data_IF_829903372384
#
_entry.id   IF_829903372384
#
_cell.length_a   1.000
_cell.length_b   1.000
_cell.length_c   1.000
_cell.angle_alpha   90.00
_cell.angle_beta   90.00
_cell.angle_gamma   90.00
#
_symmetry.space_group_name_H-M   'P 1'
#
loop_
_entity.id
_entity.type
_entity.pdbx_description
1 polymer ?
#
# COMPACT_ATOMS: atom_id res chain seq x y z
N UNK A 1 -32.29 1.85 4.18
CA UNK A 1 -31.15 1.13 3.16
C UNK A 1 -32.13 0.23 2.42
N UNK A 2 -32.23 0.81 0.56
CA UNK A 2 -32.65 0.06 -0.28
C UNK A 2 -31.50 -1.27 -0.79
N UNK A 3 -31.10 -2.27 -0.92
CA UNK A 3 -30.58 -3.55 -1.07
C UNK A 3 -30.33 -2.85 -2.86
N UNK A 4 -29.09 -2.95 -3.15
CA UNK A 4 -28.76 -2.75 -4.27
C UNK A 4 -28.97 -4.22 -5.46
N UNK A 5 -30.18 -5.12 -5.11
CA UNK A 5 -30.62 -6.30 -5.68
C UNK A 5 -31.23 -5.99 -6.64
N UNK A 6 -32.29 -4.76 -6.72
CA UNK A 6 -32.75 -4.29 -8.31
C UNK A 6 -32.33 -3.96 -9.55
N UNK A 7 -30.31 -3.94 -9.49
CA UNK A 7 -29.52 -3.02 -10.70
C UNK A 7 -28.76 -4.37 -11.54
N UNK A 8 -29.25 -5.40 -10.80
CA UNK A 8 -28.42 -6.99 -11.26
C UNK A 8 -28.45 -6.96 -12.55
N UNK A 9 -29.51 -6.63 -13.50
CA UNK A 9 -29.55 -7.45 -14.47
C UNK A 9 -29.68 -6.37 -16.11
N UNK A 10 -28.72 -5.32 -16.25
CA UNK A 10 -28.05 -4.89 -17.83
C UNK A 10 -26.79 -5.14 -18.12
N UNK A 11 -26.83 -6.49 -18.87
CA UNK A 11 -25.80 -6.68 -19.77
C UNK A 11 -25.47 -5.34 -20.69
N UNK A 12 -25.15 -4.36 -19.82
CA UNK A 12 -25.10 -2.75 -20.82
C UNK A 12 -23.46 -2.36 -20.23
N UNK A 13 -22.80 -1.54 -21.26
CA UNK A 13 -21.34 -1.16 -21.18
C UNK A 13 -22.10 0.37 -20.24
N UNK A 14 -22.08 0.73 -19.45
CA UNK A 14 -21.95 1.87 -19.00
C UNK A 14 -20.65 2.92 -19.12
N UNK A 15 -19.61 2.99 -19.57
CA UNK A 15 -18.68 3.91 -19.71
C UNK A 15 -19.34 4.83 -21.03
N UNK A 16 -19.91 4.35 -21.83
CA UNK A 16 -20.22 5.40 -22.90
C UNK A 16 -21.25 5.61 -22.48
N UNK A 17 -22.50 5.77 -21.72
CA UNK A 17 -23.38 6.17 -21.52
C UNK A 17 -23.21 7.15 -20.53
N UNK A 18 -22.09 7.09 -19.55
CA UNK A 18 -21.68 8.26 -18.23
C UNK A 18 -21.15 9.39 -19.70
N UNK A 19 -20.20 8.88 -20.54
CA UNK A 19 -19.63 9.65 -21.12
C UNK A 19 -20.64 10.72 -21.89
N UNK A 20 -21.56 10.28 -22.40
CA UNK A 20 -22.93 11.04 -23.22
C UNK A 20 -23.21 11.78 -21.98
N UNK A 21 -23.77 11.27 -21.02
CA UNK A 21 -24.66 12.58 -19.77
C UNK A 21 -23.21 13.32 -19.36
N UNK A 22 -22.54 13.01 -20.09
CA UNK A 22 -21.46 14.40 -19.44
C UNK A 22 -21.32 15.31 -20.17
N UNK A 23 -21.22 14.66 -21.48
CA UNK A 23 -21.45 15.58 -22.45
C UNK A 23 -22.29 16.53 -22.82
N UNK A 24 -23.26 16.14 -22.69
CA UNK A 24 -24.46 16.66 -22.62
C UNK A 24 -24.63 17.97 -21.16
N UNK A 25 -23.94 17.27 -20.59
CA UNK A 25 -24.39 17.93 -18.60
C UNK A 25 -23.43 19.24 -19.21
N UNK A 26 -21.96 19.10 -19.38
CA UNK A 26 -21.14 19.72 -19.91
C UNK A 26 -21.35 20.56 -21.16
N UNK A 27 -22.24 20.74 -21.78
CA UNK A 27 -22.45 21.27 -23.05
C UNK A 27 -20.76 21.07 -24.10
N UNK A 28 -20.41 20.40 -24.14
CA UNK A 28 -19.04 19.80 -24.90
C UNK A 28 -17.84 20.36 -24.49
N UNK A 29 -17.86 20.73 -22.75
CA UNK A 29 -16.62 20.62 -22.37
C UNK A 29 -16.61 19.17 -21.89
N UNK A 30 -14.97 19.26 -21.55
CA UNK A 30 -14.41 17.93 -20.58
C UNK A 30 -14.69 18.14 -19.34
N UNK A 31 -15.03 16.95 -18.89
CA UNK A 31 -15.55 16.98 -17.52
C UNK A 31 -14.26 16.37 -16.52
N UNK A 32 -14.22 17.28 -15.30
CA UNK A 32 -12.73 16.91 -14.88
C UNK A 32 -13.29 16.12 -13.25
N UNK A 33 -12.35 15.43 -13.03
CA UNK A 33 -12.21 14.49 -11.69
C UNK A 33 -10.89 15.10 -10.80
N UNK A 34 -11.44 15.05 -9.27
CA UNK A 34 -10.73 15.34 -8.54
C UNK A 34 -9.84 14.48 -7.82
N UNK A 35 -9.31 13.30 -7.87
CA UNK A 35 -9.00 12.28 -7.17
C UNK A 35 -7.79 12.59 -6.17
N UNK A 36 -8.24 12.50 -4.36
CA UNK A 36 -7.32 11.78 -3.80
C UNK A 36 -7.34 10.83 -2.59
N UNK A 37 -5.99 10.66 -2.61
CA UNK A 37 -5.84 8.79 -2.01
C UNK A 37 -5.18 9.03 -0.17
N UNK A 38 -5.51 8.45 0.28
CA UNK A 38 -5.05 8.35 1.35
C UNK A 38 -4.71 6.91 1.74
N UNK A 39 -3.88 6.82 2.20
CA UNK A 39 -3.52 5.25 3.29
C UNK A 39 -1.93 4.46 2.35
N UNK A 40 -2.13 3.11 1.58
CA UNK A 40 -0.79 2.42 1.55
C UNK A 40 -1.18 2.24 -0.11
N UNK A 41 -0.03 1.98 -0.44
CA UNK A 41 0.52 1.72 -1.76
C UNK A 41 -1.10 1.09 -3.13
N UNK A 42 -1.51 0.13 -1.91
CA UNK A 42 -2.62 -0.74 -2.41
C UNK A 42 -3.98 0.51 -2.83
N UNK A 43 -3.93 1.46 -2.03
CA UNK A 43 -4.70 2.42 -2.21
C UNK A 43 -4.21 3.06 -3.66
N UNK A 44 -3.10 3.79 -3.94
CA UNK A 44 -2.83 4.20 -4.70
C UNK A 44 -3.11 3.52 -6.04
N UNK A 45 -2.82 2.56 -6.34
CA UNK A 45 -3.18 1.25 -7.44
C UNK A 45 -5.01 1.33 -7.52
N UNK A 46 -5.38 1.04 -6.72
CA UNK A 46 -6.63 1.29 -6.54
C UNK A 46 -7.18 2.69 -7.22
N UNK A 47 -6.87 3.71 -6.64
CA UNK A 47 -7.07 5.16 -7.67
C UNK A 47 -6.64 5.49 -9.37
N UNK A 48 -5.03 4.38 -9.04
CA UNK A 48 -4.91 4.92 -10.72
C UNK A 48 -5.92 4.02 -11.32
N UNK A 49 -7.00 2.67 -11.01
CA UNK A 49 -7.39 2.07 -12.01
C UNK A 49 -9.11 2.74 -11.80
N UNK A 50 -9.19 3.25 -10.59
CA UNK A 50 -10.34 4.65 -10.82
C UNK A 50 -10.13 5.79 -11.84
N UNK A 51 -9.00 6.24 -11.89
CA UNK A 51 -8.63 6.81 -13.06
C UNK A 51 -8.33 6.44 -14.68
N UNK A 52 -8.26 4.83 -14.60
CA UNK A 52 -8.32 4.77 -16.05
C UNK A 52 -9.90 3.95 -15.95
N UNK A 53 -10.63 3.98 -15.19
CA UNK A 53 -12.28 4.08 -15.86
C UNK A 53 -12.83 5.24 -15.81
N UNK A 54 -12.42 6.24 -15.26
CA UNK A 54 -12.82 7.75 -15.08
C UNK A 54 -12.32 8.52 -16.47
N UNK A 55 -11.37 8.00 -17.41
CA UNK A 55 -10.68 8.52 -18.46
C UNK A 55 -11.56 7.83 -19.85
N UNK A 56 -11.57 6.38 -19.44
CA UNK A 56 -12.63 5.73 -20.61
C UNK A 56 -14.09 6.34 -20.44
N UNK A 57 -14.52 7.62 -19.60
CA UNK A 57 -15.87 7.23 -19.58
C UNK A 57 -15.44 9.03 -20.18
N UNK A 58 -14.57 9.52 -20.47
CA UNK A 58 -13.91 11.04 -21.13
C UNK A 58 -13.60 11.85 -20.09
N UNK A 59 -13.67 11.74 -18.78
CA UNK A 59 -12.90 12.77 -17.89
C UNK A 59 -10.96 12.68 -17.75
N UNK A 60 -11.10 13.93 -17.60
CA UNK A 60 -9.68 14.55 -17.44
C UNK A 60 -9.41 14.48 -16.02
N UNK A 61 -8.35 15.34 -15.63
CA UNK A 61 -7.98 15.33 -14.15
C UNK A 61 -7.39 16.71 -13.87
N UNK A 62 -7.68 17.12 -12.41
CA UNK A 62 -7.38 18.32 -12.14
C UNK A 62 -6.76 18.14 -10.99
N UNK A 63 -6.40 18.98 -9.87
CA UNK A 63 -5.02 18.90 -9.23
C UNK A 63 -6.32 20.69 -8.30
N UNK A 64 -7.13 20.62 -8.64
CA UNK A 64 -7.82 21.54 -7.75
C UNK A 64 -9.40 21.50 -7.78
N UNK A 65 -10.00 21.01 -6.27
CA UNK A 65 -11.42 20.52 -5.90
C UNK A 65 -12.36 21.05 -6.73
N UNK A 66 -11.72 22.55 -6.59
CA UNK A 66 -12.85 23.83 -6.96
C UNK A 66 -13.04 23.90 -8.74
N UNK A 67 -12.97 22.80 -9.29
CA UNK A 67 -12.38 23.35 -10.88
C UNK A 67 -13.27 21.41 -11.44
N UNK A 68 -13.25 20.33 -10.40
CA UNK A 68 -13.52 19.35 -10.62
C UNK A 68 -15.20 19.42 -10.44
N UNK A 69 -16.00 18.12 -11.34
CA UNK A 69 -17.25 17.91 -11.64
C UNK A 69 -17.36 16.54 -10.97
N UNK A 70 -16.56 15.45 -10.33
CA UNK A 70 -16.45 14.61 -9.97
C UNK A 70 -15.08 14.80 -9.05
N UNK A 71 -15.41 14.25 -7.78
CA UNK A 71 -14.26 14.83 -6.42
C UNK A 71 -14.67 13.35 -5.40
N UNK A 72 -13.45 12.61 -5.70
CA UNK A 72 -12.96 10.82 -5.08
C UNK A 72 -12.20 11.06 -3.99
N UNK A 73 -12.30 10.71 -2.93
CA UNK A 73 -11.26 10.25 -1.81
C UNK A 73 -11.41 8.98 -1.61
N UNK A 74 -10.49 8.60 -1.94
CA UNK A 74 -9.76 6.89 -1.46
C UNK A 74 -9.28 6.74 -0.44
N UNK A 75 -9.67 6.01 0.71
CA UNK A 75 -9.67 5.74 1.91
C UNK A 75 -9.07 4.43 2.59
N UNK A 76 -8.26 4.66 3.76
CA UNK A 76 -7.46 3.38 4.46
C UNK A 76 -8.47 3.46 5.73
N UNK A 77 -8.04 2.13 6.21
CA UNK A 77 -8.85 1.52 7.57
C UNK A 77 -7.58 1.14 8.65
N UNK A 78 -6.23 1.15 7.82
CA UNK A 78 -5.20 0.59 8.47
C UNK A 78 -4.91 1.65 9.64
N UNK A 79 -4.68 3.07 9.35
CA UNK A 79 -4.23 4.08 9.80
C UNK A 79 -4.91 4.97 10.43
N UNK A 80 -4.73 5.08 11.85
CA UNK A 80 -5.71 6.04 12.96
C UNK A 80 -6.06 7.20 12.40
N UNK A 81 -5.06 8.10 12.63
CA UNK A 81 -5.13 9.39 12.15
C UNK A 81 -5.62 9.53 10.81
N UNK A 82 -5.89 8.47 9.85
CA UNK A 82 -6.25 8.97 7.92
C UNK A 82 -8.14 9.23 8.50
N UNK A 83 -8.39 8.77 9.14
CA UNK A 83 -10.28 8.62 9.27
C UNK A 83 -11.00 10.65 9.76
N UNK A 84 -9.70 10.86 11.28
CA UNK A 84 -10.21 11.97 11.15
C UNK A 84 -10.00 13.46 10.11
N UNK A 85 -8.53 13.06 9.28
CA UNK A 85 -7.87 13.34 8.50
C UNK A 85 -9.26 13.37 6.93
N UNK A 86 -9.98 12.45 6.76
CA UNK A 86 -10.91 12.07 5.66
C UNK A 86 -11.93 13.00 6.27
N UNK A 87 -12.59 12.64 7.69
CA UNK A 87 -13.67 13.43 7.90
C UNK A 87 -13.64 14.91 7.73
N UNK A 88 -12.53 15.36 8.40
CA UNK A 88 -11.73 17.08 7.82
C UNK A 88 -12.24 17.50 6.67
N UNK A 89 -11.33 16.67 5.74
CA UNK A 89 -11.09 17.05 4.30
C UNK A 89 -12.73 16.89 3.46
N UNK A 90 -13.66 15.88 3.71
CA UNK A 90 -14.95 15.84 3.54
C UNK A 90 -16.16 16.52 3.96
N UNK A 91 -15.62 16.91 5.29
CA UNK A 91 -16.35 18.36 5.66
C UNK A 91 -15.81 19.55 5.31
N UNK A 92 -15.28 20.24 4.39
CA UNK A 92 -14.64 21.41 3.98
C UNK A 92 -15.18 20.80 2.43
N UNK A 93 -15.61 19.94 1.80
CA UNK A 93 -16.48 20.15 0.33
C UNK A 93 -17.54 20.63 0.79
N UNK A 94 -18.47 20.34 2.32
CA UNK A 94 -19.44 21.32 2.26
C UNK A 94 -19.47 22.44 1.33
N UNK A 95 -19.04 23.38 1.66
CA UNK A 95 -18.88 25.00 1.03
C UNK A 95 -18.85 24.68 -0.65
N UNK A 96 -17.81 23.81 -1.03
CA UNK A 96 -17.76 24.11 -2.50
C UNK A 96 -18.89 23.41 -2.95
N UNK A 97 -19.56 22.24 -2.33
CA UNK A 97 -21.01 21.33 -2.91
C UNK A 97 -22.52 22.19 -2.86
N UNK A 98 -22.54 23.59 -1.94
CA UNK A 98 -23.44 24.40 -2.34
C UNK A 98 -22.89 25.47 -2.99
N UNK A 99 -21.97 25.94 -3.36
CA UNK A 99 -21.44 26.78 -4.41
C UNK A 99 -21.70 26.17 -5.58
N UNK A 100 -21.44 24.84 -5.93
CA UNK A 100 -21.21 24.47 -7.34
C UNK A 100 -22.29 22.97 -6.80
N UNK A 101 -23.67 23.02 -7.05
CA UNK A 101 -24.53 21.86 -6.53
C UNK A 101 -24.35 20.69 -7.51
N UNK A 102 -24.36 20.56 -8.98
CA UNK A 102 -23.60 19.70 -9.78
C UNK A 102 -22.66 18.70 -9.86
N UNK A 103 -21.43 18.98 -8.95
CA UNK A 103 -20.39 18.74 -8.53
C UNK A 103 -20.91 17.15 -7.45
N UNK A 104 -20.67 15.86 -8.24
CA UNK A 104 -20.75 14.92 -7.50
C UNK A 104 -19.39 14.46 -6.60
N UNK A 105 -19.74 14.30 -5.03
CA UNK A 105 -18.81 13.82 -3.91
C UNK A 105 -18.75 12.29 -3.80
N UNK A 106 -18.06 11.93 -4.13
CA UNK A 106 -17.63 10.00 -3.66
C UNK A 106 -16.68 9.83 -2.80
N UNK A 107 -16.90 8.87 -2.16
CA UNK A 107 -15.70 8.57 -1.09
C UNK A 107 -15.74 6.73 -1.58
N UNK A 108 -14.41 6.53 -1.38
CA UNK A 108 -14.27 4.81 -1.56
C UNK A 108 -13.23 4.48 -0.82
N UNK A 109 -12.67 3.20 -1.00
CA UNK A 109 -11.51 2.76 -0.10
C UNK A 109 -11.29 1.78 1.09
N UNK A 110 -11.10 1.16 1.84
CA UNK A 110 -10.98 -0.01 2.78
C UNK A 110 -11.93 0.76 4.11
N UNK A 111 -11.87 2.02 4.61
CA UNK A 111 -12.83 2.62 5.09
C UNK A 111 -13.92 2.71 5.07
N UNK A 112 -13.82 2.85 3.80
CA UNK A 112 -15.51 2.47 3.34
C UNK A 112 -16.30 1.22 3.54
N UNK A 113 -15.56 0.01 3.56
CA UNK A 113 -15.90 -1.72 3.91
C UNK A 113 -16.76 -1.20 5.68
N UNK A 114 -16.06 -0.45 6.22
CA UNK A 114 -16.43 -0.50 8.00
C UNK A 114 -18.04 0.14 8.38
N UNK A 115 -18.68 -0.55 8.79
CA UNK A 115 -20.09 -0.53 8.54
C UNK A 115 -20.86 1.22 9.32
N UNK A 116 -20.21 1.35 10.54
CA UNK A 116 -19.57 2.38 11.35
C UNK A 116 -19.54 3.84 10.54
N UNK A 117 -18.48 3.63 9.83
CA UNK A 117 -17.93 4.42 8.92
C UNK A 117 -18.74 5.02 7.93
N UNK A 118 -19.64 4.15 7.12
CA UNK A 118 -20.43 4.15 6.27
C UNK A 118 -21.90 4.93 6.47
N UNK A 119 -22.05 4.36 7.88
CA UNK A 119 -23.45 5.16 8.79
C UNK A 119 -23.14 6.49 8.96
N UNK A 120 -21.96 6.40 9.80
CA UNK A 120 -21.42 7.96 10.13
C UNK A 120 -21.19 9.18 8.83
N UNK A 121 -20.82 8.66 7.34
CA UNK A 121 -20.88 9.37 5.96
C UNK A 121 -22.07 9.69 6.08
N UNK A 122 -22.75 8.31 5.91
CA UNK A 122 -24.70 8.67 5.50
C UNK A 122 -25.50 9.86 6.43
N UNK A 123 -25.03 9.85 7.53
CA UNK A 123 -25.77 10.80 8.86
C UNK A 123 -25.19 11.67 8.60
N UNK A 124 -24.00 12.09 8.86
CA UNK A 124 -23.50 13.61 8.97
C UNK A 124 -22.99 14.11 7.42
N UNK A 125 -22.70 13.41 6.56
CA UNK A 125 -22.19 14.24 4.95
C UNK A 125 -23.56 13.88 4.26
N UNK A 126 -24.91 14.15 4.33
CA UNK A 126 -25.44 14.06 3.50
C UNK A 126 -25.07 14.55 1.78
N UNK A 127 -24.28 15.52 1.84
CA UNK A 127 -23.96 15.95 0.35
C UNK A 127 -23.04 15.25 -0.61
N UNK A 128 -22.19 13.89 0.32
CA UNK A 128 -21.74 13.07 -0.48
C UNK A 128 -22.54 12.02 -1.27
N UNK A 129 -22.15 11.78 -2.66
CA UNK A 129 -23.91 11.37 -3.64
C UNK A 129 -22.96 9.95 -3.52
N UNK A 130 -22.11 9.22 -3.42
CA UNK A 130 -21.50 7.66 -3.64
C UNK A 130 -20.37 7.69 -2.33
N UNK A 131 -20.65 6.34 -2.30
CA UNK A 131 -19.78 5.56 -1.22
C UNK A 131 -19.80 4.33 -1.45
N UNK A 132 -18.61 3.79 -1.89
CA UNK A 132 -18.12 2.04 -2.29
C UNK A 132 -17.22 1.78 -1.91
N UNK A 133 -17.44 0.63 -1.70
CA UNK A 133 -16.01 -0.14 -1.21
C UNK A 133 -15.29 -0.69 -2.29
N UNK A 134 -13.98 -1.42 -1.76
CA UNK A 134 -12.92 -1.66 -2.71
C UNK A 134 -13.19 -2.61 -3.74
N UNK A 135 -14.48 -3.92 -3.12
CA UNK A 135 -14.74 -4.58 -4.10
C UNK A 135 -15.41 -4.17 -5.59
N UNK A 136 -15.97 -2.34 -5.36
CA UNK A 136 -16.83 -2.30 -6.66
C UNK A 136 -16.14 -1.08 -7.00
N UNK A 137 -14.86 -1.13 -7.33
CA UNK A 137 -14.15 -0.63 -8.29
C UNK A 137 -14.32 -0.62 -9.74
N UNK A 138 -14.77 -2.04 -10.09
CA UNK A 138 -14.95 -2.04 -11.74
C UNK A 138 -16.14 -1.90 -11.82
N UNK A 139 -17.01 -1.66 -10.43
CA UNK A 139 -18.91 -1.20 -10.85
C UNK A 139 -18.89 0.23 -11.13
N UNK A 140 -17.60 1.40 -10.74
CA UNK A 140 -17.79 2.21 -10.71
C UNK A 140 -18.65 3.22 -12.03
N UNK A 141 -18.60 2.38 -13.21
CA UNK A 141 -19.17 3.22 -14.41
C UNK A 141 -20.63 3.56 -13.98
N UNK A 142 -21.24 2.15 -13.69
CA UNK A 142 -22.85 1.83 -13.53
C UNK A 142 -22.63 2.98 -12.23
N UNK A 143 -22.49 2.45 -10.96
CA UNK A 143 -22.18 3.43 -10.13
C UNK A 143 -22.85 4.60 -10.11
N UNK A 144 -21.80 5.68 -11.39
CA UNK A 144 -21.39 7.01 -11.10
C UNK A 144 -22.98 7.13 -12.07
N UNK A 145 -23.17 5.82 -13.38
CA UNK A 145 -24.16 6.30 -14.10
C UNK A 145 -25.59 6.89 -13.38
N UNK A 146 -26.08 5.84 -11.94
CA UNK A 146 -26.97 5.72 -11.61
C UNK A 146 -26.97 7.18 -10.56
N UNK A 147 -26.01 7.64 -9.97
CA UNK A 147 -25.89 8.76 -9.40
C UNK A 147 -26.17 9.94 -9.85
N UNK A 148 -25.90 9.57 -11.89
CA UNK A 148 -25.57 11.04 -13.03
C UNK A 148 -27.42 11.22 -13.04
N UNK A 149 -28.01 9.92 -13.60
CA UNK A 149 -29.34 10.20 -14.02
C UNK A 149 -30.34 9.98 -13.17
N UNK A 150 -30.20 9.42 -12.07
CA UNK A 150 -30.94 8.83 -10.85
C UNK A 150 -31.43 10.10 -10.09
N UNK A 151 -30.09 10.61 -9.56
CA UNK A 151 -29.66 11.67 -8.90
C UNK A 151 -30.21 10.98 -7.45
N UNK A 152 -29.94 9.70 -7.13
CA UNK A 152 -29.93 9.05 -5.71
C UNK A 152 -28.60 9.30 -5.14
N UNK A 153 -28.52 8.80 -3.94
CA UNK A 153 -27.22 8.45 -3.26
C UNK A 153 -27.13 7.36 -2.63
N UNK A 154 -25.80 6.74 -3.57
CA UNK A 154 -25.46 5.52 -3.30
C UNK A 154 -24.68 5.20 -2.33
N UNK A 155 -24.68 3.63 -1.73
CA UNK A 155 -23.64 3.34 -0.70
C UNK A 155 -23.74 2.16 -0.83
N UNK A 156 -22.45 1.34 -1.40
CA UNK A 156 -22.29 -0.06 -1.91
C UNK A 156 -21.08 -0.49 -1.23
N UNK A 157 -21.45 -1.37 -0.65
CA UNK A 157 -20.45 -2.09 0.55
C UNK A 157 -20.23 -3.36 0.78
N UNK A 158 -19.46 -4.39 1.66
CA UNK A 158 -19.87 -5.81 2.01
C UNK A 158 -20.02 -6.52 0.86
N UNK A 159 -19.65 -6.44 -0.75
CA UNK A 159 -19.45 -7.25 -1.51
C UNK A 159 -18.62 -8.69 -0.65
N UNK A 160 -19.53 -10.10 -0.68
CA UNK A 160 -18.41 -11.07 -0.77
C UNK A 160 -17.99 -11.94 -1.84
N UNK A 161 -18.53 -11.35 -2.76
CA UNK A 161 -17.74 -12.00 -4.37
C UNK A 161 -16.07 -11.72 -3.97
N UNK A 162 -15.69 -12.92 -4.46
CA UNK A 162 -13.84 -13.24 -4.31
C UNK A 162 -13.87 -13.09 -5.53
N UNK A 163 -14.52 -12.89 -7.00
CA UNK A 163 -14.08 -12.74 -8.72
C UNK A 163 -13.11 -11.78 -8.48
N UNK A 164 -11.89 -11.72 -9.15
CA UNK A 164 -11.01 -11.11 -9.37
C UNK A 164 -11.28 -10.38 -10.77
N UNK A 165 -11.50 -9.03 -11.33
CA UNK A 165 -12.19 -8.44 -12.27
C UNK A 165 -10.43 -8.15 -12.75
N UNK A 166 -10.52 -9.33 -14.07
CA UNK A 166 -8.68 -8.54 -14.54
C UNK A 166 -8.87 -7.74 -15.74
N UNK A 167 -7.84 -7.39 -15.73
CA UNK A 167 -7.83 -6.09 -16.98
C UNK A 167 -8.48 -4.65 -16.97
N UNK A 168 -9.14 -4.72 -15.61
CA UNK A 168 -9.45 -3.29 -15.30
C UNK A 168 -8.54 -1.99 -15.68
N UNK A 169 -8.88 -0.90 -16.66
CA UNK A 169 -8.11 -0.12 -17.21
C UNK A 169 -7.46 0.77 -16.15
N UNK A 170 -5.85 1.08 -16.56
CA UNK A 170 -5.50 1.66 -15.47
C UNK A 170 -4.33 2.99 -16.15
N UNK A 171 -4.12 4.43 -15.11
CA UNK A 171 -4.05 5.23 -15.42
C UNK A 171 -2.94 5.71 -14.54
N UNK A 172 -1.73 5.15 -14.61
CA UNK A 172 -0.65 5.55 -13.85
C UNK A 172 -0.14 7.09 -13.42
N UNK A 173 -0.37 7.04 -12.25
CA UNK A 173 0.36 8.69 -11.64
C UNK A 173 1.59 8.80 -12.12
N UNK A 174 2.99 7.93 -11.84
CA UNK A 174 4.24 7.44 -11.94
C UNK A 174 4.57 7.37 -13.17
N UNK A 175 6.08 8.17 -13.19
CA UNK A 175 6.35 7.70 -14.85
C UNK A 175 7.81 6.64 -15.17
N UNK A 176 8.24 6.27 -13.47
CA UNK A 176 9.28 5.72 -13.55
C UNK A 176 8.85 4.83 -12.19
N UNK A 177 8.05 4.85 -11.53
CA UNK A 177 7.35 3.93 -10.65
C UNK A 177 6.15 3.32 -10.67
N UNK A 178 6.32 1.94 -10.96
CA UNK A 178 5.17 1.73 -11.17
C UNK A 178 4.17 -0.03 -9.91
N UNK A 179 3.00 0.39 -9.75
CA UNK A 179 2.58 -0.45 -8.64
C UNK A 179 1.91 -1.92 -9.47
N UNK A 180 1.58 -2.70 -8.94
CA UNK A 180 1.27 -3.55 -9.62
C UNK A 180 0.76 -4.79 -8.65
N UNK A 181 -0.68 -4.82 -8.30
CA UNK A 181 -1.43 -5.51 -7.43
C UNK A 181 -1.20 -7.16 -8.25
N UNK A 182 -0.65 -8.26 -7.31
CA UNK A 182 -0.96 -9.54 -7.38
C UNK A 182 -1.79 -10.54 -6.42
N UNK A 183 -2.25 -9.37 -5.73
CA UNK A 183 -3.18 -10.42 -4.98
C UNK A 183 -4.05 -9.80 -4.10
N UNK A 184 -5.21 -9.50 -3.51
CA UNK A 184 -6.33 -8.96 -2.42
C UNK A 184 -6.30 -9.56 -1.38
N UNK A 185 -6.59 -9.39 -0.25
CA UNK A 185 -6.93 -10.02 1.18
C UNK A 185 -5.84 -10.74 1.43
N UNK A 186 -7.10 -10.87 3.22
CA UNK A 186 -5.29 -12.29 3.49
C UNK A 186 -6.15 -12.97 4.21
N UNK A 187 -5.57 -14.22 4.71
CA UNK A 187 -6.39 -15.03 5.47
C UNK A 187 -5.47 -15.66 6.92
N UNK A 188 -4.86 -14.12 7.19
CA UNK A 188 -3.54 -14.44 8.57
C UNK A 188 -4.49 -14.40 9.71
N UNK A 189 -5.61 -13.29 9.90
CA UNK A 189 -6.68 -12.91 10.93
C UNK A 189 -5.62 -12.87 12.02
N UNK A 190 -4.85 -11.85 11.80
CA UNK A 190 -3.91 -11.12 12.61
C UNK A 190 -4.51 -10.57 13.54
N UNK A 191 -4.90 -10.90 15.50
CA UNK A 191 -5.89 -10.63 16.16
C UNK A 191 -6.14 -8.82 16.08
N UNK A 192 -5.31 -8.17 15.32
CA UNK A 192 -5.01 -6.62 15.80
C UNK A 192 -5.28 -6.07 14.21
N UNK A 193 -5.77 -6.94 13.40
CA UNK A 193 -5.69 -6.23 11.58
C UNK A 193 -7.42 -6.39 11.31
N UNK A 194 -7.15 -4.96 11.01
CA UNK A 194 -8.92 -4.99 10.07
C UNK A 194 -8.67 -5.68 8.85
N UNK A 195 -7.78 -5.66 7.76
CA UNK A 195 -7.64 -6.29 6.41
C UNK A 195 -8.61 -7.10 6.16
N UNK A 196 -8.54 -8.46 6.89
CA UNK A 196 -9.72 -9.84 6.39
C UNK A 196 -10.99 -9.11 6.28
N UNK A 197 -11.23 -8.03 7.09
CA UNK A 197 -12.72 -7.86 7.31
C UNK A 197 -13.14 -6.61 6.41
N UNK A 198 -12.01 -5.74 5.55
CA UNK A 198 -12.28 -4.81 4.70
C UNK A 198 -12.14 -4.94 3.41
N UNK A 199 -10.48 -5.85 3.54
CA UNK A 199 -10.39 -6.71 2.20
C UNK A 199 -10.72 -8.04 1.29
N UNK A 200 -11.42 -8.66 2.39
CA UNK A 200 -12.09 -10.12 2.42
C UNK A 200 -11.16 -11.32 2.46
N UNK A 201 -11.33 -12.28 2.03
CA UNK A 201 -10.18 -13.24 2.53
C UNK A 201 -9.19 -13.40 0.96
N UNK A 202 -8.31 -14.09 1.35
CA UNK A 202 -6.75 -13.91 0.36
C UNK A 202 -7.25 -14.37 -1.08
N UNK A 203 -7.00 -13.76 -2.49
CA UNK A 203 -7.30 -13.94 -3.81
C UNK A 203 -6.18 -13.92 -4.27
N UNK A 204 -5.59 -14.73 -4.94
CA UNK A 204 -4.41 -14.25 -6.13
C UNK A 204 -5.08 -14.33 -7.41
N UNK A 205 -4.41 -13.00 -8.16
CA UNK A 205 -4.45 -12.58 -9.81
C UNK A 205 -3.77 -13.89 -10.98
N UNK A 206 -4.23 -14.03 -11.46
CA UNK A 206 -3.76 -15.40 -12.80
C UNK A 206 -2.42 -14.19 -12.93
N UNK A 207 -1.29 -15.60 -12.92
CA UNK A 207 0.11 -15.23 -13.36
C UNK A 207 0.44 -14.52 -14.79
N UNK A 208 -0.57 -14.74 -15.54
CA UNK A 208 -0.30 -14.76 -17.43
C UNK A 208 -0.65 -13.22 -17.01
N UNK A 209 -1.67 -12.70 -16.60
CA UNK A 209 -2.38 -11.68 -16.65
C UNK A 209 -0.89 -10.41 -15.85
N UNK A 210 -0.52 -10.87 -14.51
CA UNK A 210 0.51 -10.43 -13.93
C UNK A 210 1.86 -9.92 -14.69
N UNK A 211 2.16 -11.56 -15.43
CA UNK A 211 3.92 -11.48 -16.32
C UNK A 211 3.35 -10.78 -17.43
N UNK A 212 2.38 -10.49 -18.48
CA UNK A 212 1.44 -9.37 -19.26
C UNK A 212 1.91 -8.22 -18.57
N UNK A 213 1.18 -7.62 -17.54
CA UNK A 213 1.07 -5.85 -16.94
C UNK A 213 2.96 -5.87 -16.61
N UNK A 214 3.60 -6.77 -16.14
CA UNK A 214 5.41 -6.53 -15.72
C UNK A 214 5.75 -6.20 -16.93
N UNK A 215 5.41 -6.58 -18.06
CA UNK A 215 6.23 -6.54 -19.33
C UNK A 215 5.97 -5.23 -20.28
N UNK A 216 4.99 -4.99 -20.07
CA UNK A 216 4.33 -3.97 -20.05
C UNK A 216 4.94 -2.36 -19.63
N UNK A 217 4.99 -3.06 -18.10
CA UNK A 217 5.94 -1.70 -17.41
C UNK A 217 7.45 -1.13 -17.71
N UNK A 218 7.87 -2.97 -17.95
CA UNK A 218 9.31 -2.72 -18.07
C UNK A 218 9.15 -2.03 -19.78
N UNK A 219 8.47 -2.40 -20.57
CA UNK A 219 8.21 -2.26 -22.03
C UNK A 219 8.31 -0.43 -22.11
N UNK A 220 7.48 -0.26 -21.29
CA UNK A 220 7.02 1.11 -21.25
C UNK A 220 8.08 2.17 -20.44
N UNK A 221 9.54 1.54 -19.98
CA UNK A 221 10.39 1.91 -19.46
C UNK A 221 10.57 2.77 -17.78
N UNK A 222 9.65 1.89 -17.07
CA UNK A 222 9.41 1.60 -15.66
C UNK A 222 10.47 1.03 -15.07
N UNK A 223 11.42 2.25 -13.84
CA UNK A 223 12.54 1.66 -12.91
C UNK A 223 12.23 0.89 -11.86
N UNK A 224 10.99 0.93 -11.13
CA UNK A 224 11.10 0.93 -9.80
C UNK A 224 9.79 -0.15 -10.18
N UNK A 225 9.16 -1.32 -9.94
CA UNK A 225 7.99 -2.26 -10.29
C UNK A 225 7.72 -2.79 -8.88
N UNK A 226 6.71 -2.05 -7.72
CA UNK A 226 6.41 -2.96 -6.62
C UNK A 226 5.25 -3.82 -7.01
N UNK A 227 5.48 -4.80 -6.27
CA UNK A 227 4.54 -5.75 -5.88
C UNK A 227 3.63 -5.74 -4.83
N UNK A 228 2.40 -5.40 -5.17
CA UNK A 228 1.24 -5.27 -4.10
C UNK A 228 0.20 -6.58 -3.44
N UNK A 229 0.26 -6.97 -2.29
CA UNK A 229 -0.71 -7.57 -2.06
C UNK A 229 -1.34 -7.45 -0.19
N UNK A 230 -1.58 -8.02 0.16
CA UNK A 230 -1.47 -7.84 1.68
C UNK A 230 -0.70 -8.67 2.60
N UNK A 231 -0.55 -9.87 1.68
CA UNK A 231 0.54 -10.70 2.09
C UNK A 231 1.00 -11.75 1.21
N UNK A 232 2.05 -10.54 0.29
CA UNK A 232 2.30 -11.22 -1.15
C UNK A 232 3.30 -12.88 -1.41
N UNK A 233 3.83 -13.11 -0.24
CA UNK A 233 4.39 -14.00 -0.45
C UNK A 233 3.86 -15.27 -0.01
N UNK A 234 2.54 -15.10 0.30
CA UNK A 234 1.29 -16.53 -0.11
C UNK A 234 0.96 -16.50 -1.40
N UNK A 235 1.18 -15.37 -2.15
CA UNK A 235 0.54 -15.80 -3.51
C UNK A 235 0.90 -17.10 -3.93
N UNK A 236 -0.36 -17.01 -4.92
CA UNK A 236 -0.62 -18.75 -5.50
C UNK A 236 -1.67 -19.83 -4.90
N UNK A 237 -2.14 -19.10 -3.46
CA UNK A 237 -2.74 -19.70 -2.55
C UNK A 237 -4.02 -19.61 -3.72
N UNK A 238 -5.04 -20.99 -3.47
CA UNK A 238 -6.06 -20.97 -4.04
C UNK A 238 -6.58 -21.00 -5.82
N UNK A 239 -4.52 -21.19 -6.31
CA UNK A 239 -5.30 -20.71 -7.89
C UNK A 239 -5.23 -21.89 -8.48
N UNK A 240 -6.20 -22.29 -9.23
CA UNK A 240 -6.43 -23.42 -9.78
C UNK A 240 -5.06 -24.30 -10.38
N UNK A 241 -5.09 -25.74 -10.50
CA UNK A 241 -3.91 -26.18 -10.76
C UNK A 241 -3.49 -26.01 -11.95
N UNK A 242 -4.13 -25.65 -12.83
CA UNK A 242 -3.13 -25.58 -14.06
C UNK A 242 -2.31 -24.16 -14.46
N UNK A 243 -2.67 -23.31 -13.46
CA UNK A 243 -2.28 -21.99 -12.94
C UNK A 243 -1.19 -21.87 -11.40
N UNK A 244 -1.02 -23.04 -11.07
CA UNK A 244 -0.71 -22.88 -9.39
C UNK A 244 0.80 -22.42 -10.12
N UNK A 245 1.09 -21.73 -9.12
CA UNK A 245 2.88 -20.78 -8.99
C UNK A 245 2.93 -20.71 -7.50
N UNK A 246 4.17 -20.31 -6.93
CA UNK A 246 4.03 -19.66 -5.78
C UNK A 246 4.85 -18.21 -5.89
N UNK A 247 4.88 -17.52 -5.19
CA UNK A 247 5.20 -16.23 -5.14
C UNK A 247 7.10 -15.92 -5.47
N UNK A 248 7.30 -16.98 -5.12
CA UNK A 248 9.11 -17.13 -5.35
C UNK A 248 9.07 -17.36 -7.28
N UNK A 249 8.21 -18.57 -7.59
CA UNK A 249 8.77 -18.65 -9.17
C UNK A 249 7.83 -17.16 -9.75
N UNK A 250 6.86 -16.71 -9.34
CA UNK A 250 5.93 -15.63 -10.22
C UNK A 250 7.06 -14.32 -10.35
N UNK A 251 7.95 -14.28 -9.44
CA UNK A 251 9.41 -13.30 -8.95
C UNK A 251 10.34 -13.76 -9.56
N UNK A 252 10.70 -14.73 -10.08
CA UNK A 252 11.68 -15.20 -10.86
C UNK A 252 11.04 -15.45 -12.18
N UNK A 253 10.03 -15.38 -12.51
CA UNK A 253 9.77 -15.50 -14.05
C UNK A 253 9.38 -13.62 -14.15
N UNK A 254 9.45 -12.46 -13.54
CA UNK A 254 9.29 -11.07 -13.89
C UNK A 254 10.48 -11.07 -14.07
N UNK A 255 11.68 -11.90 -13.43
CA UNK A 255 13.22 -11.35 -13.02
C UNK A 255 13.58 -11.70 -14.79
N UNK A 256 13.40 -12.57 -14.92
CA UNK A 256 13.89 -13.00 -16.67
C UNK A 256 13.21 -12.12 -18.07
N UNK A 257 12.57 -10.67 -17.23
CA UNK A 257 12.36 -9.70 -18.33
C UNK A 257 13.71 -8.37 -18.64
N UNK A 258 14.06 -8.97 -19.85
CA UNK A 258 14.92 -7.66 -20.46
C UNK A 258 14.42 -6.28 -19.89
N UNK A 259 15.60 -5.88 -19.43
CA UNK A 259 15.47 -3.88 -18.77
C UNK A 259 15.73 -3.72 -17.85
N UNK A 260 16.61 -2.20 -17.55
CA UNK A 260 17.09 -1.66 -16.45
C UNK A 260 15.73 -1.06 -15.71
N UNK A 261 15.41 -2.34 -14.66
CA UNK A 261 14.68 -1.93 -13.43
C UNK A 261 14.76 -2.48 -12.04
N UNK A 262 14.13 -2.51 -11.29
CA UNK A 262 14.10 -2.80 -9.55
C UNK A 262 13.12 -3.74 -9.59
N UNK A 263 12.94 -4.60 -9.13
CA UNK A 263 11.60 -5.28 -8.81
C UNK A 263 11.67 -5.58 -7.44
N UNK A 264 10.60 -4.72 -6.75
CA UNK A 264 9.87 -5.29 -5.51
C UNK A 264 9.26 -5.43 -5.02
N UNK A 265 8.98 -5.79 -3.45
CA UNK A 265 7.61 -6.56 -2.83
C UNK A 265 7.93 -5.78 -1.37
N UNK A 266 6.29 -5.49 -0.95
CA UNK A 266 6.05 -5.55 0.67
C UNK A 266 5.06 -6.28 0.98
N UNK A 267 4.54 -6.15 2.58
CA UNK A 267 3.67 -6.64 3.28
C UNK A 267 3.79 -8.20 3.37
N UNK A 268 5.42 -8.31 3.38
CA UNK A 268 5.85 -10.15 3.95
C UNK A 268 4.69 -10.72 5.13
N UNK A 269 4.85 -11.89 5.31
CA UNK A 269 4.68 -12.78 6.64
C UNK A 269 5.82 -13.50 6.89
N UNK A 270 6.08 -13.30 8.08
CA UNK A 270 7.56 -14.53 8.06
C UNK A 270 7.25 -15.89 7.94
N UNK A 271 5.99 -16.62 8.50
CA UNK A 271 5.71 -18.30 8.28
C UNK A 271 5.61 -18.07 6.82
N UNK A 272 5.17 -17.37 5.78
CA UNK A 272 5.12 -17.98 4.58
C UNK A 272 6.41 -17.37 3.48
N UNK A 273 7.49 -17.19 4.34
CA UNK A 273 8.82 -16.31 3.71
C UNK A 273 9.84 -17.97 3.89
N UNK A 274 9.88 -18.96 2.50
CA UNK A 274 10.51 -20.06 2.20
C UNK A 274 11.85 -19.66 1.86
N UNK A 275 12.47 -21.00 2.17
CA UNK A 275 13.92 -20.51 1.60
C UNK A 275 13.93 -20.80 -0.16
N UNK A 276 13.12 -21.38 -0.51
CA UNK A 276 12.51 -20.68 -2.53
C UNK A 276 12.87 -19.62 -2.70
N UNK A 277 12.03 -18.50 -1.87
CA UNK A 277 11.79 -17.27 -2.33
C UNK A 277 13.16 -16.72 -2.03
N UNK A 278 13.89 -17.09 -0.67
CA UNK A 278 15.10 -16.02 -0.41
C UNK A 278 15.81 -16.58 -1.23
N UNK A 279 16.14 -17.91 -2.28
CA UNK A 279 17.36 -17.85 -2.80
C UNK A 279 17.18 -17.64 -4.62
N UNK A 280 15.52 -17.36 -4.95
CA UNK A 280 15.31 -16.64 -6.07
C UNK A 280 15.56 -15.09 -5.60
N UNK A 281 15.30 -14.32 -4.38
CA UNK A 281 15.95 -13.04 -4.13
C UNK A 281 17.51 -13.13 -4.24
N UNK A 282 18.58 -14.61 -3.89
CA UNK A 282 19.72 -14.39 -3.71
C UNK A 282 20.49 -14.33 -5.32
N UNK A 283 19.63 -14.98 -5.95
CA UNK A 283 20.19 -15.30 -7.78
C UNK A 283 19.29 -13.89 -8.59
N UNK A 284 18.92 -13.39 -8.52
CA UNK A 284 18.01 -12.27 -9.16
C UNK A 284 18.96 -11.68 -9.33
N UNK A 285 18.97 -11.07 -10.79
CA UNK A 285 19.40 -9.73 -11.54
C UNK A 285 18.54 -7.91 -10.90
N UNK A 286 17.68 -7.76 -11.02
CA UNK A 286 16.45 -7.31 -10.63
C UNK A 286 15.70 -6.85 -9.23
N UNK A 287 15.64 -8.05 -8.51
CA UNK A 287 14.82 -8.47 -7.39
C UNK A 287 15.58 -7.36 -6.63
N UNK A 288 14.93 -6.20 -5.56
CA UNK A 288 15.77 -5.56 -4.63
C UNK A 288 16.29 -6.31 -3.73
N UNK A 289 17.39 -5.93 -3.04
CA UNK A 289 17.90 -6.55 -1.94
C UNK A 289 17.64 -6.09 -0.31
N UNK A 290 16.25 -5.67 -0.92
CA UNK A 290 15.26 -5.32 0.44
C UNK A 290 14.09 -6.35 0.70
N UNK A 291 14.28 -6.51 2.05
CA UNK A 291 13.26 -7.86 2.55
C UNK A 291 12.39 -7.16 3.69
N UNK A 292 10.92 -6.58 3.37
CA UNK A 292 10.69 -6.32 4.70
C UNK A 292 10.01 -7.75 5.13
N UNK A 293 10.09 -7.97 6.45
CA UNK A 293 9.47 -9.05 7.10
C UNK A 293 8.71 -8.49 8.54
N UNK A 294 7.55 -8.16 8.59
CA UNK A 294 7.06 -7.59 9.78
C UNK A 294 7.21 -8.82 11.11
N UNK A 295 8.19 -8.44 12.25
CA UNK A 295 7.72 -9.63 13.18
C UNK A 295 6.92 -8.89 14.20
N UNK A 296 6.62 -8.15 14.44
CA UNK A 296 5.41 -7.27 15.15
C UNK A 296 5.52 -7.61 16.35
N UNK A 297 5.92 -8.86 17.20
CA UNK A 297 6.64 -8.42 18.84
C UNK A 297 7.57 -9.75 18.80
N UNK A 298 8.59 -9.49 19.46
CA UNK A 298 9.76 -10.34 19.88
C UNK A 298 9.35 -11.63 21.08
N UNK A 299 8.21 -11.66 21.22
CA UNK A 299 7.44 -12.40 22.77
C UNK A 299 6.58 -13.15 21.87
N UNK A 300 7.11 -14.97 22.53
CA UNK A 300 6.68 -15.78 21.66
C UNK A 300 4.97 -15.97 22.28
N UNK A 301 4.80 -15.19 22.92
CA UNK A 301 3.51 -15.30 24.04
C UNK A 301 2.71 -14.12 23.44
N UNK A 302 2.83 -13.11 22.83
CA UNK A 302 2.25 -11.88 22.23
C UNK A 302 2.24 -12.59 20.86
N UNK A 303 2.99 -12.97 20.46
CA UNK A 303 3.08 -13.54 18.91
C UNK A 303 1.91 -14.21 19.10
N UNK A 304 1.45 -15.36 19.97
CA UNK A 304 0.22 -16.24 19.87
C UNK A 304 -0.77 -15.61 20.20
N UNK A 305 -0.71 -14.51 20.80
CA UNK A 305 -1.97 -13.19 21.31
C UNK A 305 -2.27 -12.76 19.83
N UNK A 306 -1.53 -12.58 19.04
CA UNK A 306 -1.76 -11.62 17.67
C UNK A 306 -1.76 -12.95 16.71
N UNK A 307 -2.13 -14.09 17.34
CA UNK A 307 -2.29 -14.93 15.96
C UNK A 307 -1.22 -15.54 14.69
N UNK A 308 0.03 -14.70 14.91
CA UNK A 308 1.11 -15.00 14.04
C UNK A 308 1.85 -16.33 13.49
N UNK A 309 0.85 -17.00 14.08
CA UNK A 309 1.38 -18.71 14.10
C UNK A 309 3.34 -19.05 13.39
N UNK A 310 4.17 -18.06 14.24
CA UNK A 310 5.33 -18.67 14.64
C UNK A 310 5.79 -17.90 15.52
N UNK A 311 7.08 -18.31 15.74
CA UNK A 311 7.63 -18.56 17.21
C UNK A 311 9.33 -17.14 16.83
N UNK A 312 9.82 -16.91 17.83
CA UNK A 312 11.15 -16.16 17.59
C UNK A 312 12.31 -16.22 17.16
N UNK A 313 12.37 -18.07 17.30
CA UNK A 313 13.34 -19.06 16.66
C UNK A 313 13.34 -19.62 15.77
N UNK A 314 11.85 -19.38 14.69
CA UNK A 314 11.94 -19.77 13.21
C UNK A 314 12.05 -18.50 12.64
N UNK A 315 11.59 -16.87 13.16
CA UNK A 315 11.81 -15.77 12.71
C UNK A 315 13.49 -15.75 12.32
N UNK A 316 14.12 -15.85 13.48
CA UNK A 316 15.59 -15.89 13.49
C UNK A 316 16.69 -16.54 12.57
N UNK A 317 15.74 -17.79 12.68
CA UNK A 317 16.27 -18.83 11.31
C UNK A 317 15.50 -18.25 10.01
N UNK A 318 14.84 -17.55 9.55
CA UNK A 318 14.75 -17.29 8.26
C UNK A 318 15.59 -16.17 8.11
N UNK A 319 15.83 -15.33 8.75
CA UNK A 319 16.66 -14.21 9.05
C UNK A 319 18.18 -14.37 9.06
N UNK A 320 18.75 -15.26 9.53
CA UNK A 320 19.87 -15.83 9.75
C UNK A 320 20.43 -16.46 8.10
N UNK A 321 19.06 -17.45 7.68
CA UNK A 321 19.19 -17.80 6.14
C UNK A 321 19.45 -16.71 5.40
N UNK A 322 18.50 -15.50 5.13
CA UNK A 322 18.08 -14.44 3.95
C UNK A 322 19.84 -13.57 4.16
N UNK A 323 20.26 -13.80 5.40
CA UNK A 323 21.59 -12.63 5.47
C UNK A 323 22.86 -13.49 4.78
N UNK A 324 22.85 -14.64 4.99
CA UNK A 324 23.53 -15.72 4.42
C UNK A 324 23.44 -15.65 3.21
N UNK A 325 22.79 -15.72 2.58
CA UNK A 325 22.47 -15.77 1.33
C UNK A 325 22.28 -14.72 0.19
N UNK A 326 22.06 -13.48 0.53
CA UNK A 326 21.46 -12.23 -0.04
C UNK A 326 22.66 -11.03 0.64
N UNK A 327 23.29 -11.05 0.34
CA UNK A 327 24.64 -10.06 0.00
C UNK A 327 23.73 -8.62 0.24
N UNK A 328 24.74 -7.70 1.14
CA UNK A 328 24.21 -6.41 1.40
C UNK A 328 22.68 -6.02 1.60
N UNK A 329 21.92 -7.31 2.24
CA UNK A 329 20.68 -7.72 2.38
C UNK A 329 19.85 -6.30 3.32
N UNK A 330 18.79 -5.59 3.28
CA UNK A 330 18.63 -4.66 4.17
C UNK A 330 17.21 -5.33 4.62
N UNK A 331 17.29 -5.48 5.83
CA UNK A 331 15.83 -6.06 6.53
C UNK A 331 15.38 -4.71 7.50
N UNK A 332 14.04 -5.01 7.03
CA UNK A 332 13.07 -3.89 7.58
C UNK A 332 11.36 -4.61 8.24
N UNK A 333 10.90 -4.26 9.37
CA UNK A 333 9.87 -4.47 9.67
C UNK A 333 9.21 -3.71 10.65
N UNK A 334 7.68 -4.09 10.66
CA UNK A 334 6.67 -4.11 11.45
C UNK A 334 7.22 -3.89 12.80
N UNK A 335 6.68 -3.66 13.89
CA UNK A 335 6.47 -3.61 15.45
C UNK A 335 5.38 -2.67 16.02
N UNK A 336 4.66 -3.51 16.63
CA UNK A 336 3.37 -2.90 17.42
C UNK A 336 3.86 -2.95 18.97
N UNK A 337 3.93 -2.14 19.81
CA UNK A 337 4.19 -1.57 20.77
C UNK A 337 3.21 -1.62 21.94
N UNK A 338 2.97 -2.17 22.98
CA UNK A 338 1.56 -2.16 23.93
C UNK A 338 0.54 -2.77 23.52
N UNK A 339 0.53 -4.13 23.08
CA UNK A 339 -0.52 -4.69 22.60
C UNK A 339 -1.37 -5.48 23.76
N UNK A 340 -2.71 -5.49 23.78
CA UNK A 340 -3.12 -5.70 24.60
C UNK A 340 -2.46 -7.15 25.73
N UNK A 341 -2.46 -6.89 26.75
CA UNK A 341 -1.65 -7.54 27.68
C UNK A 341 -0.32 -7.79 27.54
N UNK A 342 0.59 -7.38 26.57
CA UNK A 342 2.36 -6.43 26.67
C UNK A 342 2.59 -6.44 28.00
N UNK A 343 3.29 -7.38 29.00
CA UNK A 343 4.44 -6.52 29.59
C UNK A 343 5.09 -6.35 29.27
N UNK A 344 6.41 -5.69 30.31
CA UNK A 344 7.72 -4.74 29.84
C UNK A 344 8.34 -5.96 29.66
N UNK A 345 8.50 -6.94 30.52
CA UNK A 345 9.48 -8.01 30.26
C UNK A 345 9.15 -8.97 28.53
N UNK A 346 7.69 -8.63 28.32
CA UNK A 346 7.70 -9.08 26.68
C UNK A 346 7.84 -7.71 25.80
N UNK A 347 7.93 -7.07 26.26
CA UNK A 347 8.79 -5.80 25.32
C UNK A 347 10.45 -5.75 25.09
N UNK A 348 10.73 -6.09 26.82
CA UNK A 348 12.42 -6.09 26.25
C UNK A 348 12.94 -8.16 25.30
N UNK A 349 12.10 -8.79 25.58
CA UNK A 349 12.02 -9.53 24.24
C UNK A 349 12.25 -9.23 23.19
N UNK A 350 11.45 -8.15 22.52
CA UNK A 350 11.02 -7.47 21.53
C UNK A 350 12.44 -6.47 21.38
N UNK A 351 13.10 -5.41 22.20
CA UNK A 351 14.23 -4.87 22.26
C UNK A 351 15.62 -5.95 21.88
N UNK A 352 15.63 -7.41 22.41
CA UNK A 352 16.43 -8.18 22.67
C UNK A 352 16.51 -8.60 20.75
N UNK A 353 15.87 -8.82 20.20
CA UNK A 353 15.89 -9.25 18.53
C UNK A 353 15.70 -8.05 18.00
N UNK A 354 15.36 -6.83 18.04
CA UNK A 354 15.86 -5.83 17.25
C UNK A 354 17.23 -5.68 17.32
N UNK A 355 18.05 -6.39 18.61
CA UNK A 355 19.23 -5.60 18.98
C UNK A 355 20.13 -6.72 18.26
N UNK A 356 19.38 -8.30 17.86
CA UNK A 356 20.37 -9.20 17.69
C UNK A 356 20.24 -9.59 15.79
N UNK A 357 18.64 -8.77 15.35
CA UNK A 357 19.07 -8.56 14.28
C UNK A 357 19.23 -7.35 13.62
N UNK A 358 19.39 -6.24 13.93
CA UNK A 358 19.92 -5.22 13.60
C UNK A 358 19.04 -4.43 12.05
N UNK A 359 18.07 -4.25 12.73
CA UNK A 359 17.19 -3.86 11.32
C UNK A 359 17.58 -2.68 10.69
N UNK A 360 17.71 -2.37 9.13
CA UNK A 360 17.72 -1.11 8.79
C UNK A 360 16.63 0.14 8.76
N UNK A 361 15.68 -0.13 8.92
CA UNK A 361 14.89 0.86 9.73
C UNK A 361 13.83 -0.38 10.07
N UNK A 362 12.91 0.17 10.91
CA UNK A 362 11.95 0.01 11.69
C UNK A 362 10.50 0.97 11.37
N UNK A 363 9.37 0.05 10.58
CA UNK A 363 7.89 1.04 11.09
C UNK A 363 7.41 0.37 12.18
N UNK A 364 7.63 1.51 13.38
CA UNK A 364 6.91 1.81 14.68
C UNK A 364 5.63 2.57 15.12
N UNK A 365 5.05 1.23 15.71
CA UNK A 365 3.71 2.03 16.21
C UNK A 365 3.44 1.46 17.41
N UNK A 366 2.57 2.31 18.04
CA UNK A 366 2.26 2.02 19.77
C UNK A 366 0.33 1.58 19.16
N UNK A 367 0.18 0.15 20.06
CA UNK A 367 -1.00 -0.54 19.26
C UNK A 367 -2.41 0.41 19.60
N UNK A 368 -3.28 0.79 18.31
CA UNK A 368 -4.26 1.50 18.31
C UNK A 368 -5.93 0.07 18.16
N UNK A 369 -6.41 0.06 18.92
CA UNK A 369 -7.65 -0.79 18.78
C UNK A 369 -8.12 -0.76 17.24
N UNK A 370 -8.72 -1.32 16.43
CA UNK A 370 -9.76 -1.48 15.56
C UNK A 370 -10.96 -1.98 15.46
N UNK A 371 -12.02 -1.11 15.29
CA UNK A 371 -13.50 -1.31 15.71
C UNK A 371 -13.64 -2.94 15.01
N UNK A 372 -14.12 -4.05 15.37
CA UNK A 372 -14.74 -5.11 14.67
C UNK A 372 -13.14 -6.40 14.45
N UNK A 373 -12.16 -5.91 15.10
CA UNK A 373 -10.70 -6.73 15.09
C UNK A 373 -10.99 -7.41 16.65
N UNK A 374 -10.59 -8.89 16.99
CA UNK A 374 -10.24 -9.58 18.29
C UNK A 374 -9.67 -8.72 18.81
N UNK A 375 -8.89 -8.35 18.65
CA UNK A 375 -7.67 -7.50 19.60
C UNK A 375 -8.61 -6.24 20.52
N UNK A 376 -9.59 -5.35 19.77
CA UNK A 376 -10.04 -4.42 20.27
C UNK A 376 -11.04 -4.56 21.34
N UNK A 377 -11.58 -5.79 21.42
CA UNK A 377 -12.04 -6.60 22.64
C UNK A 377 -11.34 -7.49 23.99
N UNK A 378 -9.75 -7.33 23.91
CA UNK A 378 -8.95 -7.31 24.74
C UNK A 378 -8.93 -6.67 25.61
N UNK A 379 -8.86 -7.22 27.31
CA UNK A 379 -8.52 -6.19 28.21
C UNK A 379 -6.76 -5.59 27.90
N UNK A 380 -6.75 -4.27 28.30
CA UNK A 380 -5.67 -3.26 28.07
C UNK A 380 -5.15 -2.87 29.45
N UNK A 381 -4.59 -3.49 30.29
CA UNK A 381 -4.27 -2.48 31.97
C UNK A 381 -3.08 -1.63 30.92
N UNK A 382 -2.47 -1.88 30.40
CA UNK A 382 -0.91 -0.56 30.05
C UNK A 382 -1.59 0.77 29.50
N UNK A 383 -1.30 1.69 30.47
CA UNK A 383 -1.57 3.06 30.25
C UNK A 383 -1.02 3.47 28.49
N UNK A 384 -1.62 4.48 27.94
CA UNK A 384 -1.18 4.92 26.99
C UNK A 384 0.42 5.59 27.50
N UNK A 385 0.54 6.41 28.39
CA UNK A 385 1.98 6.64 28.80
C UNK A 385 3.15 6.10 28.70
N UNK A 386 2.64 4.97 29.23
CA UNK A 386 3.72 3.19 29.66
C UNK A 386 3.60 2.85 28.62
N UNK A 387 3.23 2.82 27.66
CA UNK A 387 3.60 2.54 26.30
C UNK A 387 4.25 3.22 25.42
N UNK A 388 4.34 4.46 25.48
CA UNK A 388 4.68 5.63 25.09
C UNK A 388 6.11 5.88 25.32
N UNK A 389 6.63 5.32 26.37
CA UNK A 389 8.15 5.18 27.56
C UNK A 389 8.91 4.21 26.44
N UNK A 390 8.05 3.03 26.67
CA UNK A 390 8.24 1.84 25.86
C UNK A 390 8.88 1.80 24.35
N UNK A 391 7.96 2.66 23.93
CA UNK A 391 8.01 2.92 22.07
C UNK A 391 8.83 4.33 22.00
N UNK A 392 9.40 4.77 23.08
CA UNK A 392 10.79 6.05 22.93
C UNK A 392 12.23 4.95 23.20
N UNK A 393 12.12 4.49 24.10
CA UNK A 393 13.03 3.13 23.93
C UNK A 393 13.61 2.81 22.98
N UNK A 394 12.51 1.82 22.13
CA UNK A 394 12.90 1.34 21.25
C UNK A 394 13.28 2.12 19.60
N UNK A 395 12.51 3.31 19.91
CA UNK A 395 13.44 4.65 18.95
C UNK A 395 14.34 4.75 19.12
N UNK A 396 14.96 4.72 20.36
CA UNK A 396 16.39 5.32 20.69
C UNK A 396 17.41 4.25 20.34
N UNK A 397 16.79 2.75 20.40
CA UNK A 397 17.25 1.71 19.75
C UNK A 397 17.59 1.34 18.76
N UNK A 398 16.32 1.19 17.91
CA UNK A 398 17.19 1.72 16.52
C UNK A 398 17.52 2.69 15.42
N UNK A 399 17.38 3.90 16.52
CA UNK A 399 18.03 5.39 15.87
C UNK A 399 19.47 4.59 15.80
N UNK A 400 20.40 4.20 16.92
CA UNK A 400 21.60 4.01 17.11
C UNK A 400 21.90 2.91 16.07
N UNK A 401 21.20 1.53 16.07
CA UNK A 401 21.31 0.27 14.41
C UNK A 401 21.61 1.20 13.27
N UNK A 402 20.13 2.22 12.95
CA UNK A 402 20.52 2.78 12.19
C UNK A 402 21.94 2.94 11.75
N UNK A 403 22.29 4.14 12.75
CA UNK A 403 23.36 5.08 12.15
C UNK A 403 24.67 4.07 11.76
N UNK A 404 24.59 2.77 12.70
CA UNK A 404 26.03 2.35 13.08
C UNK A 404 26.22 2.32 11.32
N UNK A 405 24.79 1.32 10.87
CA UNK A 405 24.98 0.84 9.81
C UNK A 405 24.77 1.65 8.97
N UNK A 406 24.18 2.64 8.87
CA UNK A 406 24.93 4.14 7.59
C UNK A 406 26.08 4.42 7.37
N UNK A 407 26.70 3.94 9.05
CA UNK A 407 28.25 4.74 8.79
C UNK A 407 29.14 3.83 8.04
N UNK A 408 28.64 2.56 8.37
CA UNK A 408 29.58 1.40 7.52
C UNK A 408 29.38 1.43 6.05
N UNK A 409 28.37 2.22 5.45
CA UNK A 409 28.35 2.04 4.19
C UNK A 409 29.46 3.30 3.64
N UNK A 410 30.04 4.53 4.72
CA UNK A 410 30.73 5.45 4.05
C UNK A 410 31.91 4.98 3.41
N UNK A 411 32.67 5.32 2.43
CA UNK A 411 33.20 4.96 1.06
C UNK A 411 33.08 3.83 0.64
N UNK A 412 32.29 2.92 0.55
CA UNK A 412 31.41 2.30 -0.97
C UNK A 412 30.42 3.03 -1.72
N UNK A 413 30.88 1.75 -2.76
CA UNK A 413 29.95 2.48 -3.99
C UNK A 413 28.74 1.89 -4.34
N UNK A 414 27.42 2.68 -4.39
CA UNK A 414 25.71 1.48 -5.01
C UNK A 414 25.59 2.22 -6.43
N UNK A 415 24.83 1.48 -6.69
CA UNK A 415 23.50 1.71 -8.15
C UNK A 415 22.36 2.58 -6.86
N UNK A 416 21.85 3.62 -7.63
CA UNK A 416 20.43 3.98 -6.82
C UNK A 416 19.98 4.64 -8.03
N UNK A 417 18.38 4.76 -7.61
CA UNK A 417 17.61 5.09 -8.69
C UNK A 417 17.14 6.85 -8.31
N UNK A 418 17.29 7.87 -9.27
CA UNK A 418 16.88 8.84 -8.92
C UNK A 418 15.39 9.35 -8.84
N UNK A 419 14.79 9.64 -7.36
CA UNK A 419 13.57 9.71 -7.04
C UNK A 419 12.71 10.97 -7.21
N UNK A 420 14.00 12.08 -7.15
CA UNK A 420 12.81 13.44 -7.09
C UNK A 420 14.35 14.15 -6.65
N UNK A 421 14.04 16.15 -6.18
CA UNK A 421 14.10 16.76 -5.69
C UNK A 421 14.05 16.94 -4.55
N UNK A 422 15.17 17.47 -3.54
CA UNK A 422 15.01 17.77 -2.34
C UNK A 422 14.57 19.20 -1.76
N UNK A 423 13.78 19.86 -0.62
CA UNK A 423 14.08 21.07 -0.23
C UNK A 423 15.18 22.01 -0.68
N UNK A 424 16.26 21.19 -0.89
CA UNK A 424 17.11 22.57 -0.99
C UNK A 424 18.15 22.00 -2.29
N UNK A 425 18.49 23.32 -2.48
CA UNK A 425 18.95 23.25 -4.19
C UNK A 425 19.81 22.63 -4.60
N UNK A 426 19.43 21.77 -5.84
CA UNK A 426 20.40 20.67 -6.41
C UNK A 426 20.85 19.75 -5.70
N UNK A 427 20.28 19.85 -4.91
CA UNK A 427 19.99 18.15 -4.15
C UNK A 427 18.97 17.20 -4.69
N UNK A 428 19.63 16.01 -5.62
CA UNK A 428 18.37 15.10 -5.11
C UNK A 428 18.26 13.66 -4.27
N UNK A 429 16.81 13.43 -4.28
CA UNK A 429 16.52 12.41 -3.50
C UNK A 429 16.90 11.14 -4.06
N UNK A 430 17.69 9.99 -3.79
CA UNK A 430 17.89 8.48 -4.70
C UNK A 430 17.42 7.82 -3.31
N UNK A 431 17.41 7.00 -4.07
CA UNK A 431 17.53 5.11 -3.48
C UNK A 431 18.17 4.40 -3.75
N UNK A 432 18.63 3.65 -2.96
CA UNK A 432 19.48 2.15 -3.45
C UNK A 432 18.32 1.12 -3.49
N UNK A 433 18.87 -0.06 -4.42
CA UNK A 433 18.26 -1.25 -4.40
C UNK A 433 17.74 -1.73 -2.40
N UNK A 434 18.70 -1.93 -1.69
CA UNK A 434 18.24 -1.62 -0.32
C UNK A 434 16.86 -0.84 0.86
N UNK A 435 16.47 -0.16 -0.41
CA UNK A 435 15.59 0.63 -0.12
C UNK A 435 16.27 2.12 1.10
N UNK A 436 17.35 2.77 1.28
CA UNK A 436 18.42 3.34 1.67
C UNK A 436 17.81 4.66 0.75
N UNK A 437 17.95 5.42 1.87
CA UNK A 437 17.98 7.33 0.42
C UNK A 437 19.15 7.49 0.79
N UNK A 438 20.03 8.22 -0.33
CA UNK A 438 20.61 8.75 -0.55
C UNK A 438 20.40 10.14 -1.11
N UNK A 439 21.31 11.12 -0.36
CA UNK A 439 21.18 12.50 -0.84
C UNK A 439 22.29 12.97 -2.04
N UNK A 440 22.85 13.40 -3.02
CA UNK A 440 23.10 13.47 -4.06
C UNK A 440 23.13 14.96 -4.53
N UNK A 441 24.24 15.90 -5.23
CA UNK A 441 24.10 16.99 -5.90
C UNK A 441 23.88 16.53 -7.14
N UNK A 442 23.13 17.40 -8.22
CA UNK A 442 22.59 16.62 -9.50
C UNK A 442 21.24 17.59 -10.11
N UNK A 443 20.94 17.44 -11.26
CA UNK A 443 20.06 17.89 -12.29
C UNK A 443 19.11 17.30 -12.18
N UNK A 444 17.83 17.85 -11.74
CA UNK A 444 16.84 17.11 -12.37
C UNK A 444 16.00 16.40 -13.54
N UNK A 445 17.34 16.22 -14.52
CA UNK A 445 17.17 15.88 -15.78
C UNK A 445 17.26 14.48 -15.12
N UNK A 446 17.70 14.07 -14.03
CA UNK A 446 18.16 12.86 -13.93
C UNK A 446 17.14 11.63 -12.82
N UNK A 447 16.63 12.47 -13.13
CA UNK A 447 14.99 12.00 -12.20
C UNK A 447 14.13 10.51 -12.93
N UNK A 448 13.93 9.72 -12.35
CA UNK A 448 14.25 8.13 -12.80
C UNK A 448 14.84 7.55 -13.73
N UNK A 449 16.09 7.92 -13.50
CA UNK A 449 17.08 7.13 -14.27
C UNK A 449 18.12 6.46 -13.00
N UNK A 450 19.05 5.63 -13.40
CA UNK A 450 19.76 4.63 -12.27
C UNK A 450 21.60 5.43 -12.36
N UNK A 451 22.06 5.64 -11.23
CA UNK A 451 23.03 6.56 -11.22
C UNK A 451 24.38 5.66 -10.23
N UNK A 452 25.48 5.70 -10.42
CA UNK A 452 26.62 4.96 -9.69
C UNK A 452 26.91 6.14 -8.32
N UNK A 453 26.57 5.68 -7.31
CA UNK A 453 27.17 7.31 -6.32
C UNK A 453 28.23 6.40 -5.25
N UNK A 454 29.04 7.12 -5.12
CA UNK A 454 29.88 7.10 -3.98
C UNK A 454 29.50 7.37 -2.86
N UNK A 455 29.28 6.53 -1.81
CA UNK A 455 28.95 7.09 -0.20
C UNK A 455 29.91 7.86 0.53
N UNK A 456 30.00 9.47 0.25
CA UNK A 456 30.69 10.02 1.29
C UNK A 456 30.56 10.33 2.93
N UNK A 457 29.32 10.42 3.36
CA UNK A 457 28.97 10.54 4.62
C UNK A 457 27.49 10.24 5.11
N UNK A 458 27.55 9.62 6.31
CA UNK A 458 26.13 9.21 6.63
C UNK A 458 25.78 10.31 7.61
N UNK A 459 24.25 10.52 8.18
CA UNK A 459 23.81 11.42 8.83
C UNK A 459 22.39 10.79 9.50
N UNK A 460 22.71 9.90 10.57
CA UNK A 460 21.34 8.86 10.88
C UNK A 460 20.78 7.94 9.97
N UNK A 461 19.60 7.93 9.29
CA UNK A 461 19.23 7.21 8.59
C UNK A 461 19.46 7.80 6.83
N UNK A 462 19.71 9.22 6.71
CA UNK A 462 20.40 9.48 5.19
C UNK A 462 22.07 9.67 5.11
N UNK A 463 21.89 8.98 3.57
CA UNK A 463 23.82 8.94 3.68
C UNK A 463 23.54 10.25 2.18
N UNK A 464 24.96 10.40 2.46
CA UNK A 464 25.28 11.61 1.28
C UNK A 464 25.73 11.02 0.22
N UNK A 465 26.30 10.76 -0.88
CA UNK A 465 26.97 10.20 -1.77
C UNK A 465 27.45 11.73 -3.17
N UNK A 466 28.00 11.07 -3.97
CA UNK A 466 28.54 11.66 -5.17
C UNK A 466 28.05 10.80 -6.10
N UNK A 467 27.98 11.32 -7.65
CA UNK A 467 27.74 10.57 -8.81
C UNK A 467 28.93 10.08 -9.23
N UNK A 468 29.20 9.09 -9.84
CA UNK A 468 30.51 8.78 -10.23
C UNK A 468 30.51 8.09 -12.08
#
# INVERSE_FOLDING_TARGET
MQKVNEIKNMDCDFIPLVAQVMEIRKRGDVPLAYIRTYGCQQNVADSEQVKGLLSQMGYEFTDKPDDADFILFNTCAVREHAEDRVFGNVGALKALKRRHPSILIALCGCMMEQEHIANRIYKSFPFVGLVFGTNYIHELPQLLYNCLVNGKRLVVRGNKDTTIYENIPTRRDGTFKGWLPIMYGCDNFCTYCIVPYVRGRERSRNPENILKEAKQLVENGYKDITLLGQNVNSYGKGLPQENKMTFAQLIGEIDKLEGDYWLRFMTSHPKDCSKELIDTIAQSKHISTHLHLPFQSGSDRILKQMNRHYDRAKYLEIVRYAKEKIPNLSLTSDIIVGFPGETYEDFKETLSLVKEVGFTSLFTFIYSPREGTPAAKMDDPVSYQEKNKWFQELLALQESISAERCASMVGSSCKVLVEGVTAKENILQTRTSGNIIVEVEGDSSLIGTFQNVEITSARNWILKGKII
#
